data_IF_815796568076
#
_entry.id   IF_815796568076
#
_cell.length_a   1.000
_cell.length_b   1.000
_cell.length_c   1.000
_cell.angle_alpha   90.00
_cell.angle_beta   90.00
_cell.angle_gamma   90.00
#
_symmetry.space_group_name_H-M   'P 1'
#
loop_
_entity.id
_entity.type
_entity.pdbx_description
1 polymer ?
#
# COMPACT_ATOMS: atom_id res chain seq x y z
N UNK A 1 7.99 -10.66 3.98
CA UNK A 1 7.65 -10.28 2.53
C UNK A 1 8.61 -9.75 2.19
N UNK A 2 8.50 -9.89 0.79
CA UNK A 2 9.53 -9.06 0.22
C UNK A 2 9.19 -7.87 -0.26
N UNK A 3 9.44 -6.60 0.09
CA UNK A 3 8.77 -5.12 -0.59
C UNK A 3 9.18 -5.01 -2.18
N UNK A 4 8.54 -4.68 -2.82
CA UNK A 4 8.46 -4.99 -4.11
C UNK A 4 8.42 -2.93 -5.05
N UNK A 5 7.75 -2.31 -4.02
CA UNK A 5 7.62 -0.87 -4.52
C UNK A 5 7.32 0.14 -3.59
N UNK A 6 8.17 1.20 -3.31
CA UNK A 6 7.30 1.96 -1.78
C UNK A 6 7.12 3.35 -2.99
N UNK A 7 5.81 4.15 -2.49
CA UNK A 7 5.00 5.36 -3.01
C UNK A 7 4.90 6.01 -1.74
N UNK A 8 5.18 7.24 -1.85
CA UNK A 8 5.15 8.53 -1.12
C UNK A 8 4.52 9.55 -1.37
N UNK A 9 3.72 10.18 -0.78
CA UNK A 9 2.43 11.01 -0.95
C UNK A 9 3.31 12.55 -1.03
N UNK A 10 2.94 13.34 -1.70
CA UNK A 10 3.16 15.39 -1.76
C UNK A 10 2.09 16.12 -1.14
N UNK A 11 2.79 17.27 -1.11
CA UNK A 11 2.09 18.51 -0.95
C UNK A 11 1.27 18.00 0.61
N UNK A 12 0.18 17.96 0.64
CA UNK A 12 -0.68 17.86 1.75
C UNK A 12 -1.00 16.26 2.15
N UNK A 13 -0.50 15.70 1.18
CA UNK A 13 -0.33 13.68 1.75
C UNK A 13 0.96 13.48 1.96
N UNK A 14 2.03 14.29 2.08
CA UNK A 14 3.46 14.12 2.44
C UNK A 14 3.54 13.24 3.55
N UNK A 15 2.74 12.88 4.52
CA UNK A 15 3.17 12.14 5.61
C UNK A 15 2.79 10.71 5.49
N UNK A 16 1.87 10.14 3.96
CA UNK A 16 1.41 9.06 3.69
C UNK A 16 2.12 8.38 2.59
N UNK A 17 2.76 7.03 3.56
CA UNK A 17 3.59 6.06 2.88
C UNK A 17 2.62 4.64 2.59
N UNK A 18 2.95 4.46 1.23
CA UNK A 18 2.61 2.58 0.76
C UNK A 18 3.61 1.94 0.40
N UNK A 19 3.69 1.01 0.82
CA UNK A 19 4.33 -0.21 0.55
C UNK A 19 3.78 -1.17 -0.42
N UNK A 20 4.16 -1.85 -1.63
CA UNK A 20 3.60 -3.07 -1.92
C UNK A 20 4.55 -4.41 -1.97
N UNK A 21 4.01 -5.17 -1.08
CA UNK A 21 4.51 -6.46 -0.83
C UNK A 21 4.40 -7.94 -1.18
N UNK A 22 5.21 -8.68 -0.96
CA UNK A 22 5.15 -9.66 -1.81
C UNK A 22 5.14 -10.92 -0.50
N UNK A 23 4.29 -11.82 -0.15
CA UNK A 23 3.99 -12.99 0.98
C UNK A 23 4.78 -14.03 0.02
N UNK A 24 5.57 -14.78 0.20
CA UNK A 24 5.67 -16.12 -0.91
C UNK A 24 5.29 -17.47 -0.32
N UNK A 25 4.74 -16.93 1.18
CA UNK A 25 3.84 -18.26 1.68
C UNK A 25 2.84 -18.26 1.78
N UNK A 26 2.20 -17.18 1.59
CA UNK A 26 0.49 -17.23 1.17
C UNK A 26 0.48 -16.96 -0.54
N UNK A 27 1.76 -16.93 -0.89
CA UNK A 27 1.15 -16.36 -2.16
C UNK A 27 0.11 -14.95 -2.78
N UNK A 28 0.30 -13.84 -2.37
CA UNK A 28 -0.93 -12.62 -1.84
C UNK A 28 0.11 -11.67 -1.96
N UNK A 29 -0.33 -10.63 -2.57
CA UNK A 29 0.14 -9.32 -2.48
C UNK A 29 -0.77 -8.61 -1.16
N UNK A 30 0.38 -7.68 -0.41
CA UNK A 30 -0.14 -7.01 0.35
C UNK A 30 0.07 -5.32 0.41
N UNK A 31 -0.97 -4.54 0.60
CA UNK A 31 -0.48 -3.11 0.85
C UNK A 31 -0.32 -2.29 1.97
N UNK A 32 1.02 -2.11 2.74
CA UNK A 32 1.10 -1.59 3.94
C UNK A 32 1.11 -0.18 3.66
N UNK A 33 0.38 0.48 4.54
CA UNK A 33 -0.59 1.63 4.19
C UNK A 33 -0.24 2.64 5.90
N UNK A 34 0.17 3.87 6.00
CA UNK A 34 1.00 4.33 6.89
C UNK A 34 0.16 6.12 6.69
N UNK A 35 0.26 6.33 7.55
CA UNK A 35 -0.02 8.31 7.44
C UNK A 35 -0.63 8.62 9.31
N UNK A 36 0.32 9.55 9.53
CA UNK A 36 0.23 10.16 10.67
C UNK A 36 0.03 9.52 11.78
N UNK A 37 0.62 8.73 12.03
CA UNK A 37 0.62 7.63 13.44
C UNK A 37 -0.41 6.63 13.05
N UNK A 38 -0.68 6.92 11.88
CA UNK A 38 -1.88 4.72 11.66
C UNK A 38 -1.14 4.39 11.04
N UNK A 39 -1.02 2.92 10.76
CA UNK A 39 -0.59 2.17 9.92
C UNK A 39 -1.53 0.96 9.84
N UNK A 40 -2.04 0.44 8.46
CA UNK A 40 -2.72 -0.82 7.83
C UNK A 40 -2.18 -1.51 6.95
N UNK A 41 -2.08 -2.78 7.33
CA UNK A 41 -1.54 -4.03 6.47
C UNK A 41 -2.60 -4.58 5.27
N UNK A 42 -3.10 -4.47 4.04
CA UNK A 42 -4.25 -5.20 3.57
C UNK A 42 -3.70 -6.13 2.43
N UNK A 43 -4.25 -6.99 2.99
CA UNK A 43 -4.27 -8.08 1.99
C UNK A 43 -5.07 -8.26 0.58
N UNK A 44 -4.62 -8.30 -0.95
CA UNK A 44 -5.09 -8.27 -1.95
C UNK A 44 -6.07 -9.38 -2.15
N UNK A 45 -5.49 -10.61 -1.61
CA UNK A 45 -6.03 -12.27 -1.87
C UNK A 45 -5.58 -12.29 -3.56
N UNK A 46 -6.83 -12.43 -4.36
CA UNK A 46 -6.53 -12.81 -5.62
C UNK A 46 -5.87 -11.90 -6.53
N UNK A 47 -5.77 -10.93 -6.08
CA UNK A 47 -5.60 -9.21 -6.86
C UNK A 47 -4.08 -9.56 -7.72
N UNK A 48 -3.87 -9.04 -8.64
CA UNK A 48 -2.45 -8.86 -9.11
C UNK A 48 -1.65 -7.69 -8.32
N UNK A 49 -0.46 -8.09 -9.02
CA UNK A 49 0.40 -6.76 -8.33
C UNK A 49 0.45 -5.25 -8.97
N UNK A 50 -0.50 -5.32 -10.03
CA UNK A 50 -0.61 -3.61 -10.60
C UNK A 50 -1.94 -3.50 -9.69
N UNK A 51 -2.62 -4.77 -9.34
CA UNK A 51 -4.19 -3.83 -8.47
C UNK A 51 -3.52 -3.36 -6.95
N UNK A 52 -2.52 -3.78 -6.44
CA UNK A 52 -1.89 -3.48 -5.60
C UNK A 52 -1.13 -2.70 -5.84
N UNK A 53 -0.33 -2.19 -6.79
CA UNK A 53 0.50 -0.79 -7.07
C UNK A 53 -1.03 0.25 -7.32
N UNK A 54 -1.46 0.28 -8.39
CA UNK A 54 -2.86 1.02 -8.14
C UNK A 54 -3.39 1.54 -6.41
N UNK A 55 -3.42 0.73 -5.51
CA UNK A 55 -4.32 0.53 -4.68
C UNK A 55 -2.99 1.77 -3.74
N UNK A 56 -2.41 1.10 -3.64
CA UNK A 56 -0.85 2.22 -2.53
C UNK A 56 -0.53 3.39 -3.79
N UNK A 57 -0.73 3.80 -4.76
CA UNK A 57 -0.60 5.02 -5.51
C UNK A 57 -2.07 5.93 -5.19
N UNK A 58 -3.00 5.07 -5.31
CA UNK A 58 -4.09 6.24 -5.14
C UNK A 58 -4.65 6.22 -3.35
N UNK A 59 -3.66 5.78 -2.93
CA UNK A 59 -3.78 5.82 -1.09
C UNK A 59 -2.59 6.97 -0.89
N UNK A 60 -1.59 7.19 -1.56
CA UNK A 60 -0.69 8.06 -0.99
C UNK A 60 -0.88 9.38 -2.45
N UNK A 61 -1.98 9.79 -2.92
CA UNK A 61 -2.50 10.50 -3.98
C UNK A 61 -3.78 11.43 -3.10
N UNK A 62 -4.09 10.25 -1.98
CA UNK A 62 -5.36 10.83 -0.91
C UNK A 62 -6.60 10.26 -1.53
N UNK A 63 -6.91 8.99 -2.32
CA UNK A 63 -8.00 8.85 -2.67
C UNK A 63 -8.55 7.31 -2.08
N UNK A 64 -7.17 7.03 -0.99
CA UNK A 64 -7.89 5.67 -0.52
C UNK A 64 -7.37 6.13 0.54
N UNK A 65 -8.68 5.06 2.07
CA UNK A 65 -9.04 5.85 3.39
C UNK A 65 -8.85 4.47 4.09
N UNK A 66 -8.08 4.70 5.49
CA UNK A 66 -8.21 3.87 6.44
C UNK A 66 -9.84 3.60 6.65
N UNK A 67 -10.04 1.84 6.86
CA UNK A 67 -11.49 2.07 7.65
C UNK A 67 -11.40 1.00 8.96
#
# INVERSE_FOLDING_TARGET
MKELSTYHGSDEYSDRIAKVLWDTDSKEYFVDMKMDGRSEIRGMKIHSERYAEDCAENFVMGYGEFR
#
